data_IF_621648296338
#
_entry.id   IF_621648296338
#
_cell.length_a   1.000
_cell.length_b   1.000
_cell.length_c   1.000
_cell.angle_alpha   90.00
_cell.angle_beta   90.00
_cell.angle_gamma   90.00
#
_symmetry.space_group_name_H-M   'P 1'
#
loop_
_entity.id
_entity.type
_entity.pdbx_description
1 polymer ?
#
# COMPACT_ATOMS: atom_id res chain seq x y z
N UNK A 1 28.04 -4.03 -7.99
CA UNK A 1 26.70 -3.37 -7.97
C UNK A 1 27.11 -2.14 -7.14
N UNK A 2 27.16 -1.38 -7.12
CA UNK A 2 26.88 0.18 -5.93
C UNK A 2 25.50 0.54 -5.58
N UNK A 3 25.79 0.96 -4.83
CA UNK A 3 23.95 1.09 -4.14
C UNK A 3 24.30 2.81 -3.18
N UNK A 4 23.46 3.36 -3.20
CA UNK A 4 23.27 5.11 -2.66
C UNK A 4 21.84 4.76 -1.81
N UNK A 5 22.01 5.40 -0.64
CA UNK A 5 20.63 6.00 0.14
C UNK A 5 20.61 7.37 0.10
N UNK A 6 18.92 7.81 -0.05
CA UNK A 6 18.93 9.15 -0.35
C UNK A 6 17.86 9.75 0.19
N UNK A 7 17.93 10.47 1.00
CA UNK A 7 17.10 11.22 2.11
C UNK A 7 16.23 11.96 1.08
N UNK A 8 15.04 11.90 1.01
CA UNK A 8 13.77 12.99 0.19
C UNK A 8 12.76 13.37 0.72
N UNK A 9 12.72 14.71 0.76
CA UNK A 9 11.37 15.04 1.30
C UNK A 9 10.07 13.84 1.28
N UNK A 10 8.70 13.83 2.11
CA UNK A 10 8.27 13.28 1.79
C UNK A 10 7.22 13.92 0.50
N UNK A 11 6.98 15.47 0.68
CA UNK A 11 6.10 15.32 -0.69
C UNK A 11 6.71 15.66 -1.85
N UNK A 12 8.11 14.84 -2.10
CA UNK A 12 8.71 15.05 -3.03
C UNK A 12 9.33 13.33 -3.27
N UNK A 13 8.36 12.37 -2.35
CA UNK A 13 9.25 11.20 -2.58
C UNK A 13 8.27 10.54 -4.16
N UNK A 14 6.89 10.44 -4.00
CA UNK A 14 6.22 9.58 -4.75
C UNK A 14 6.63 10.47 -6.22
N UNK A 15 7.02 11.77 -6.68
CA UNK A 15 7.43 12.19 -7.71
C UNK A 15 9.04 11.34 -8.24
N UNK A 16 9.83 11.22 -7.42
CA UNK A 16 10.85 10.64 -7.51
C UNK A 16 11.11 9.71 -7.42
N UNK A 17 10.21 8.29 -7.35
CA UNK A 17 9.78 7.51 -7.55
C UNK A 17 9.45 7.12 -8.95
N UNK A 18 8.49 7.70 -9.28
CA UNK A 18 7.89 7.99 -10.85
C UNK A 18 9.14 8.17 -11.68
N UNK A 19 10.17 9.42 -11.39
CA UNK A 19 10.88 9.77 -12.56
C UNK A 19 11.78 8.26 -11.85
N UNK A 20 12.73 7.60 -10.92
CA UNK A 20 13.32 6.79 -11.04
C UNK A 20 12.89 5.27 -11.35
N UNK A 21 11.60 5.15 -11.60
CA UNK A 21 10.79 4.38 -12.43
C UNK A 21 10.59 3.82 -13.85
N UNK A 22 10.75 5.31 -14.07
CA UNK A 22 11.14 5.85 -15.76
C UNK A 22 12.40 5.62 -16.13
N UNK A 23 13.14 5.44 -15.35
CA UNK A 23 14.85 5.20 -15.67
C UNK A 23 15.13 3.16 -16.02
N UNK A 24 15.28 3.27 -17.27
CA UNK A 24 15.44 1.76 -17.78
C UNK A 24 16.37 0.75 -17.35
N UNK A 25 17.71 1.29 -16.27
CA UNK A 25 18.49 0.95 -15.90
C UNK A 25 18.45 0.59 -14.08
N UNK A 26 17.06 0.99 -13.85
CA UNK A 26 16.99 0.56 -11.84
C UNK A 26 16.28 -0.85 -12.01
N UNK A 27 17.46 -1.78 -11.43
CA UNK A 27 17.03 -2.82 -11.35
C UNK A 27 16.36 -3.74 -10.35
N UNK A 28 16.58 -2.64 -9.29
CA UNK A 28 15.24 -2.55 -7.91
C UNK A 28 15.49 -1.05 -7.10
N UNK A 29 14.12 -1.23 -6.88
CA UNK A 29 13.67 -0.34 -5.65
C UNK A 29 13.42 -0.66 -4.29
N UNK A 30 13.53 -0.10 -3.21
CA UNK A 30 13.84 -1.16 -1.85
C UNK A 30 12.68 0.25 -1.20
N UNK A 31 10.95 -0.13 -1.23
CA UNK A 31 9.80 1.39 -0.90
C UNK A 31 9.46 0.03 0.27
N UNK A 32 9.61 1.17 1.64
CA UNK A 32 8.95 0.75 2.62
C UNK A 32 7.58 1.20 3.05
N UNK A 33 6.80 2.30 1.94
CA UNK A 33 5.30 2.29 2.01
C UNK A 33 4.80 1.06 1.25
N UNK A 34 3.41 0.89 1.97
CA UNK A 34 2.69 -0.87 1.51
C UNK A 34 2.13 -0.09 -0.07
N UNK A 35 2.88 -1.12 -0.50
CA UNK A 35 2.56 -1.01 -1.88
C UNK A 35 1.24 -0.88 -2.04
N UNK A 36 0.75 -0.02 -3.31
CA UNK A 36 -0.80 -0.53 -4.08
C UNK A 36 -1.06 -2.25 -4.15
N UNK A 37 -0.02 -2.80 -4.41
CA UNK A 37 -0.96 -4.37 -3.70
C UNK A 37 -0.96 -4.39 -2.70
N UNK A 38 -0.71 -3.91 -1.33
CA UNK A 38 -0.87 -4.46 -0.85
C UNK A 38 -2.40 -3.74 -0.19
N UNK A 39 -2.59 -2.79 -0.50
CA UNK A 39 -3.84 -1.95 0.42
C UNK A 39 -4.83 -2.59 -1.46
N UNK A 40 -4.64 -2.87 -2.00
CA UNK A 40 -5.85 -3.77 -2.97
C UNK A 40 -5.62 -5.32 -2.52
N UNK A 41 -5.15 -5.69 -1.60
CA UNK A 41 -5.20 -6.95 -1.09
C UNK A 41 -6.00 -6.73 0.14
N UNK A 42 -5.70 -5.65 0.90
CA UNK A 42 -6.28 -5.24 2.52
C UNK A 42 -8.13 -4.65 2.00
N UNK A 43 -8.60 -3.93 1.05
CA UNK A 43 -9.52 -3.73 0.63
C UNK A 43 -9.88 -5.19 -0.08
N UNK A 44 -9.77 -6.15 -0.62
CA UNK A 44 -9.90 -7.56 -1.15
C UNK A 44 -10.60 -7.92 0.11
N UNK A 45 -9.46 -8.56 1.21
CA UNK A 45 -9.85 -9.43 2.06
C UNK A 45 -11.46 -8.65 2.94
N UNK A 46 -11.29 -7.32 3.35
CA UNK A 46 -12.16 -6.20 3.50
C UNK A 46 -13.87 -6.22 2.98
N UNK A 47 -13.60 -6.99 1.72
CA UNK A 47 -14.87 -6.94 0.83
C UNK A 47 -15.79 -8.46 1.24
N UNK A 48 -14.41 -8.94 1.61
CA UNK A 48 -14.53 -10.74 1.69
C UNK A 48 -15.07 -11.27 3.77
N UNK A 49 -14.91 -9.98 4.56
CA UNK A 49 -15.18 -9.94 5.80
C UNK A 49 -16.84 -9.40 5.71
N UNK A 50 -16.58 -8.20 4.67
CA UNK A 50 -18.84 -7.55 4.62
C UNK A 50 -19.66 -8.62 4.18
N UNK A 51 -18.77 -10.01 3.63
CA UNK A 51 -19.93 -10.88 3.06
C UNK A 51 -20.19 -11.81 4.20
N UNK A 52 -19.22 -12.45 4.97
CA UNK A 52 -18.94 -13.25 5.76
C UNK A 52 -20.49 -12.52 7.32
N UNK A 53 -20.23 -11.08 7.38
CA UNK A 53 -21.02 -10.42 8.11
C UNK A 53 -22.62 -10.17 8.02
N UNK A 54 -22.49 -10.19 6.60
CA UNK A 54 -24.13 -10.48 5.66
C UNK A 54 -24.65 -11.56 6.31
N UNK A 55 -23.98 -12.40 6.35
CA UNK A 55 -23.94 -13.91 6.41
C UNK A 55 -24.41 -14.39 8.19
N UNK A 56 -24.20 -13.36 8.82
CA UNK A 56 -24.17 -13.47 10.58
C UNK A 56 -22.75 -14.43 10.97
N UNK A 57 -21.96 -14.45 10.29
CA UNK A 57 -20.70 -15.51 10.72
C UNK A 57 -19.64 -14.60 11.72
N UNK A 58 -19.56 -13.12 10.97
CA UNK A 58 -18.86 -12.75 11.72
C UNK A 58 -19.57 -10.75 12.30
N UNK A 59 -18.77 -10.43 13.49
CA UNK A 59 -19.12 -9.24 14.11
C UNK A 59 -18.61 -8.08 13.29
N UNK A 60 -19.52 -6.64 12.72
CA UNK A 60 -19.11 -6.16 11.41
C UNK A 60 -18.29 -4.93 12.70
N UNK A 61 -17.93 -4.17 12.14
CA UNK A 61 -16.90 -2.80 12.84
C UNK A 61 -17.34 -1.69 12.29
N UNK A 62 -16.95 -0.68 12.64
CA UNK A 62 -17.69 0.77 11.92
C UNK A 62 -17.03 0.58 10.76
N UNK A 63 -17.21 1.70 9.88
CA UNK A 63 -16.64 2.00 8.64
C UNK A 63 -15.71 3.08 8.77
N UNK A 64 -15.78 3.59 10.02
CA UNK A 64 -14.80 4.53 10.30
C UNK A 64 -13.40 3.64 10.63
N UNK A 65 -13.50 2.47 11.64
CA UNK A 65 -13.05 2.31 12.63
C UNK A 65 -11.89 0.75 11.30
N UNK A 66 -12.21 0.87 10.70
CA UNK A 66 -11.82 0.30 9.01
C UNK A 66 -11.09 0.97 8.38
N UNK A 67 -11.43 1.96 8.04
CA UNK A 67 -10.45 2.85 7.60
C UNK A 67 -9.01 3.47 8.17
N UNK A 68 -9.50 3.06 10.05
CA UNK A 68 -8.10 3.53 10.71
C UNK A 68 -6.92 1.84 10.78
N UNK A 69 -7.29 0.81 10.02
CA UNK A 69 -6.68 -0.16 10.06
C UNK A 69 -6.33 -0.05 8.89
N UNK A 70 -6.46 0.74 7.47
CA UNK A 70 -6.23 0.79 6.40
C UNK A 70 -4.72 1.43 6.43
#
# INVERSE_FOLDING_TARGET
MKQVTLYIPENKYSFFIELVKSLGFVKKIEDKEQGKEQILKDISEAVEEVKLIKKGQLKGISAKDLLNEL
#
